data_IF_284932901445
#
_entry.id   IF_284932901445
#
_cell.length_a   1.000
_cell.length_b   1.000
_cell.length_c   1.000
_cell.angle_alpha   90.00
_cell.angle_beta   90.00
_cell.angle_gamma   90.00
#
_symmetry.space_group_name_H-M   'P 1'
#
loop_
_entity.id
_entity.type
_entity.pdbx_description
1 polymer ?
#
# COMPACT_ATOMS: atom_id res chain seq x y z
N UNK A 1 -9.86 46.43 -25.88
CA UNK A 1 -8.04 46.20 -25.46
C UNK A 1 -8.20 44.59 -26.03
N UNK A 2 -6.41 44.24 -26.72
CA UNK A 2 -6.45 43.48 -26.86
C UNK A 2 -5.53 42.54 -25.71
N UNK A 3 -5.70 41.35 -25.27
CA UNK A 3 -4.73 40.74 -24.16
C UNK A 3 -4.66 39.57 -25.30
N UNK A 4 -3.33 38.63 -24.52
CA UNK A 4 -2.55 37.55 -25.09
C UNK A 4 -3.29 36.62 -23.73
N UNK A 5 -3.58 35.06 -24.50
CA UNK A 5 -3.95 34.44 -23.17
C UNK A 5 -3.29 33.34 -23.48
N UNK A 6 -2.52 32.52 -22.52
CA UNK A 6 -1.85 31.42 -22.68
C UNK A 6 -2.18 30.21 -21.75
N UNK A 7 -2.41 29.35 -22.59
CA UNK A 7 -2.92 27.94 -21.59
C UNK A 7 -1.81 26.88 -22.13
N UNK A 8 -0.46 26.51 -21.27
CA UNK A 8 0.50 25.46 -21.51
C UNK A 8 0.73 25.74 -23.05
N UNK A 9 0.50 24.59 -24.05
CA UNK A 9 1.46 25.70 -25.70
C UNK A 9 0.53 26.46 -26.30
N UNK A 10 -0.76 26.34 -25.89
CA UNK A 10 -1.49 27.06 -26.46
C UNK A 10 -1.89 28.73 -26.05
N UNK A 11 -1.89 29.73 -27.21
CA UNK A 11 -1.98 31.12 -26.97
C UNK A 11 -3.35 31.78 -28.21
N UNK A 12 -3.85 32.42 -27.43
CA UNK A 12 -5.08 33.17 -28.16
C UNK A 12 -4.79 34.79 -27.87
N UNK A 13 -5.10 35.31 -28.81
CA UNK A 13 -5.39 37.21 -29.24
C UNK A 13 -6.29 37.43 -28.87
N UNK A 14 -7.01 38.36 -28.10
CA UNK A 14 -8.37 38.48 -27.69
C UNK A 14 -8.84 39.91 -27.77
N UNK A 15 -9.88 40.41 -28.17
CA UNK A 15 -10.25 41.32 -28.18
C UNK A 15 -11.23 41.78 -27.28
N UNK A 16 -10.82 42.35 -26.14
CA UNK A 16 -12.26 42.43 -25.06
C UNK A 16 -12.48 43.50 -24.56
N UNK A 17 -13.99 43.73 -23.82
CA UNK A 17 -13.85 45.57 -23.25
C UNK A 17 -12.99 45.30 -22.00
N UNK A 18 -12.52 46.18 -21.69
CA UNK A 18 -11.89 46.53 -20.87
C UNK A 18 -12.89 47.34 -19.04
N UNK A 19 -13.82 47.52 -19.71
CA UNK A 19 -14.71 47.70 -18.50
C UNK A 19 -15.55 46.50 -17.83
N UNK A 20 -15.46 45.53 -18.74
CA UNK A 20 -16.22 44.24 -18.40
C UNK A 20 -15.75 43.40 -17.08
N UNK A 21 -16.04 43.18 -16.15
CA UNK A 21 -15.80 42.29 -15.13
C UNK A 21 -14.52 40.52 -15.62
N UNK A 22 -13.68 40.64 -15.19
CA UNK A 22 -12.83 39.30 -15.88
C UNK A 22 -13.55 37.78 -15.67
N UNK A 23 -14.54 37.89 -14.63
CA UNK A 23 -15.43 36.97 -14.04
C UNK A 23 -16.45 36.61 -15.15
N UNK A 24 -16.46 37.34 -15.98
CA UNK A 24 -17.72 37.47 -17.54
C UNK A 24 -16.70 37.02 -18.71
N UNK A 25 -15.57 37.25 -18.92
CA UNK A 25 -14.83 37.17 -19.75
C UNK A 25 -14.14 35.32 -19.96
N UNK A 26 -13.90 34.76 -18.57
CA UNK A 26 -13.50 34.06 -18.31
C UNK A 26 -13.69 32.72 -19.44
N UNK A 27 -15.58 32.79 -19.25
CA UNK A 27 -15.88 31.31 -19.96
C UNK A 27 -15.97 31.26 -21.01
N UNK A 28 -15.71 32.79 -21.80
CA UNK A 28 -16.02 32.87 -23.51
C UNK A 28 -14.10 32.81 -23.71
N UNK A 29 -13.37 33.06 -22.70
CA UNK A 29 -11.85 32.79 -22.98
C UNK A 29 -11.62 30.99 -22.87
N UNK A 30 -11.96 30.95 -22.14
CA UNK A 30 -11.85 29.19 -22.29
C UNK A 30 -12.47 29.09 -23.56
N UNK A 31 -13.86 29.00 -23.55
CA UNK A 31 -14.19 28.45 -24.84
C UNK A 31 -13.71 28.31 -26.09
N UNK A 32 -12.63 30.21 -26.43
CA UNK A 32 -12.16 30.34 -27.94
C UNK A 32 -10.02 29.28 -27.45
N UNK A 33 -10.08 29.58 -26.36
CA UNK A 33 -9.06 28.44 -26.40
C UNK A 33 -8.96 26.99 -26.42
N UNK A 34 -10.29 26.62 -26.62
CA UNK A 34 -10.58 25.15 -26.39
C UNK A 34 -10.41 24.06 -25.31
N UNK A 35 -10.42 24.95 -23.90
CA UNK A 35 -9.83 24.46 -22.58
C UNK A 35 -11.02 23.73 -22.01
N UNK A 36 -12.43 23.77 -22.71
CA UNK A 36 -13.44 22.93 -21.92
C UNK A 36 -13.13 21.32 -21.92
N UNK A 37 -12.85 21.16 -21.10
CA UNK A 37 -12.76 19.75 -20.68
C UNK A 37 -13.97 19.75 -19.93
N UNK A 38 -14.85 18.72 -20.01
CA UNK A 38 -15.85 18.19 -19.56
C UNK A 38 -15.64 18.16 -17.55
N UNK A 39 -14.77 17.13 -17.84
CA UNK A 39 -13.70 16.46 -16.72
C UNK A 39 -13.51 18.02 -15.47
N UNK A 40 -13.57 19.20 -16.20
CA UNK A 40 -13.32 20.46 -15.47
C UNK A 40 -13.55 21.87 -15.42
N UNK A 41 -14.93 21.21 -15.29
CA UNK A 41 -16.32 22.27 -15.43
C UNK A 41 -16.69 22.89 -13.71
N UNK A 42 -16.22 22.04 -12.78
CA UNK A 42 -16.36 21.99 -11.61
C UNK A 42 -15.17 22.97 -10.99
N UNK A 43 -13.72 23.03 -12.27
CA UNK A 43 -12.72 23.09 -11.62
C UNK A 43 -12.66 24.99 -10.94
N UNK A 44 -13.22 25.48 -11.74
CA UNK A 44 -13.01 27.56 -11.75
C UNK A 44 -11.74 27.97 -12.36
N UNK A 45 -11.71 28.78 -12.95
CA UNK A 45 -10.53 29.45 -13.95
C UNK A 45 -10.07 30.79 -13.50
N UNK A 46 -9.20 30.74 -13.23
CA UNK A 46 -8.32 32.26 -12.47
C UNK A 46 -7.25 32.59 -14.01
N UNK A 47 -6.91 33.96 -13.98
CA UNK A 47 -6.13 34.30 -14.63
C UNK A 47 -5.16 34.94 -13.95
N UNK A 48 -3.72 34.42 -14.26
CA UNK A 48 -2.14 35.09 -13.45
C UNK A 48 -1.72 35.69 -14.59
N UNK A 49 -0.58 36.57 -13.80
CA UNK A 49 0.50 37.75 -15.38
C UNK A 49 1.29 36.64 -14.77
N UNK A 50 2.62 36.78 -15.96
CA UNK A 50 3.69 36.33 -16.47
C UNK A 50 4.34 36.61 -14.62
N UNK A 51 4.21 36.80 -13.87
CA UNK A 51 4.51 37.26 -12.71
C UNK A 51 3.84 36.72 -11.49
N UNK A 52 2.97 35.49 -11.86
CA UNK A 52 2.13 34.72 -10.90
C UNK A 52 1.37 35.43 -9.95
N UNK A 53 1.08 36.63 -10.25
CA UNK A 53 0.02 37.61 -9.56
C UNK A 53 -0.97 37.27 -10.50
N UNK A 54 -2.29 36.69 -9.06
CA UNK A 54 -3.42 36.08 -9.75
C UNK A 54 -4.18 37.85 -9.60
N UNK A 55 -4.64 37.90 -10.91
CA UNK A 55 -5.60 38.81 -11.57
C UNK A 55 -7.41 38.55 -10.40
N UNK A 56 -7.85 39.45 -10.08
CA UNK A 56 -9.27 39.39 -9.16
C UNK A 56 -9.98 39.28 -9.98
N UNK A 57 -11.08 38.44 -10.24
CA UNK A 57 -12.03 37.73 -10.76
C UNK A 57 -13.07 38.57 -10.82
N UNK A 58 -13.69 39.84 -9.71
CA UNK A 58 -15.01 40.63 -9.84
C UNK A 58 -14.44 42.14 -10.32
N UNK A 59 -13.32 42.01 -10.43
CA UNK A 59 -12.40 43.94 -11.06
C UNK A 59 -12.69 43.63 -12.35
N UNK A 60 -12.71 44.98 -13.02
CA UNK A 60 -12.37 44.64 -14.49
C UNK A 60 -11.03 45.47 -14.72
N UNK A 61 -10.55 44.46 -15.94
CA UNK A 61 -9.25 44.74 -16.59
C UNK A 61 -8.30 45.93 -16.27
N UNK A 62 -9.57 47.15 -16.74
CA UNK A 62 -8.93 48.53 -17.01
C UNK A 62 -8.58 48.94 -15.23
N UNK A 63 -9.05 48.68 -14.29
CA UNK A 63 -9.30 48.54 -12.84
C UNK A 63 -7.96 48.06 -12.13
N UNK A 64 -7.50 46.98 -12.93
CA UNK A 64 -6.20 46.24 -12.58
C UNK A 64 -5.20 46.58 -13.49
N UNK A 65 -4.84 47.58 -13.71
CA UNK A 65 -4.22 48.41 -14.57
C UNK A 65 -3.32 47.45 -15.65
N UNK A 66 -3.86 46.40 -16.41
CA UNK A 66 -3.96 45.57 -17.35
C UNK A 66 -3.49 46.36 -18.60
N UNK A 67 -2.84 46.51 -19.39
CA UNK A 67 -2.53 47.36 -20.76
C UNK A 67 -2.46 46.46 -21.64
N UNK A 68 -2.82 47.06 -23.31
CA UNK A 68 -2.88 46.40 -24.01
C UNK A 68 -1.58 45.42 -24.89
N UNK A 69 -1.86 44.54 -25.05
CA UNK A 69 -0.94 43.60 -25.03
C UNK A 69 -0.73 42.62 -24.14
N UNK A 70 -1.10 42.43 -22.97
CA UNK A 70 -0.34 41.69 -22.08
C UNK A 70 -0.56 40.33 -22.36
N UNK A 71 0.70 39.78 -21.54
CA UNK A 71 0.25 37.80 -21.51
C UNK A 71 -0.19 37.64 -20.34
N UNK A 72 -1.04 37.23 -20.26
CA UNK A 72 -2.36 36.67 -19.16
C UNK A 72 -1.76 34.70 -19.33
N UNK A 73 -1.59 34.19 -18.30
CA UNK A 73 -1.84 32.31 -18.41
C UNK A 73 -2.99 32.12 -17.54
N UNK A 74 -3.53 31.54 -18.29
CA UNK A 74 -4.97 31.02 -17.56
C UNK A 74 -4.44 29.56 -16.94
N UNK A 75 -5.16 29.48 -15.82
CA UNK A 75 -4.41 28.29 -14.83
C UNK A 75 -6.18 27.73 -14.73
N UNK A 76 -6.21 26.56 -14.39
CA UNK A 76 -7.32 25.69 -14.04
C UNK A 76 -7.42 25.49 -12.51
N UNK A 77 -8.52 26.45 -11.88
CA UNK A 77 -8.10 26.44 -10.11
C UNK A 77 -8.36 24.98 -9.70
N UNK A 78 -8.61 23.93 -10.28
CA UNK A 78 -8.54 22.29 -9.46
C UNK A 78 -7.26 21.96 -9.45
N UNK A 79 -6.28 22.50 -10.49
CA UNK A 79 -4.88 21.90 -10.67
C UNK A 79 -3.92 22.61 -9.83
N UNK A 80 -4.39 23.90 -9.01
CA UNK A 80 -3.32 24.47 -8.16
C UNK A 80 -3.71 24.01 -6.26
N UNK A 81 -3.06 23.73 -5.74
CA UNK A 81 -3.19 22.78 -4.47
C UNK A 81 -4.45 24.35 -3.38
N UNK A 82 -5.08 24.43 -3.47
CA UNK A 82 -6.07 24.62 -2.98
C UNK A 82 -6.27 24.09 -1.35
N UNK A 83 -5.99 25.06 -0.61
CA UNK A 83 -6.30 25.42 0.71
C UNK A 83 -7.64 24.61 1.06
N UNK A 84 -8.19 23.53 1.30
CA UNK A 84 -8.98 22.60 1.54
C UNK A 84 -9.78 23.28 2.89
N UNK A 85 -10.65 24.19 2.94
CA UNK A 85 -11.36 24.95 4.45
C UNK A 85 -12.35 23.65 4.09
N UNK A 86 -12.39 22.95 5.83
CA UNK A 86 -13.34 22.25 6.28
C UNK A 86 -14.17 23.01 7.04
N UNK A 87 -15.67 23.05 6.88
CA UNK A 87 -16.45 23.25 7.80
C UNK A 87 -16.79 22.29 8.88
N UNK A 88 -16.24 21.78 8.60
CA UNK A 88 -16.05 21.23 10.20
C UNK A 88 -14.85 20.70 10.80
N UNK A 89 -14.71 20.97 11.82
CA UNK A 89 -13.41 19.96 12.68
C UNK A 89 -13.92 18.55 12.38
N UNK A 90 -14.75 17.83 12.60
CA UNK A 90 -14.89 16.50 12.26
C UNK A 90 -14.15 15.85 10.76
N UNK A 91 -14.40 16.58 9.82
CA UNK A 91 -14.03 16.19 8.70
C UNK A 91 -12.88 16.12 8.48
N UNK A 92 -12.03 17.57 8.70
CA UNK A 92 -10.87 17.98 8.88
C UNK A 92 -9.81 16.76 10.17
N UNK A 93 -10.58 16.42 11.43
CA UNK A 93 -10.10 15.12 11.81
C UNK A 93 -10.06 13.67 11.35
N UNK A 94 -10.98 13.47 10.14
CA UNK A 94 -11.14 12.20 9.60
C UNK A 94 -10.22 12.60 8.52
N UNK A 95 -9.96 12.97 7.44
CA UNK A 95 -8.73 13.01 6.86
C UNK A 95 -7.78 13.32 7.38
N UNK A 96 -7.02 13.58 8.34
CA UNK A 96 -5.72 13.59 9.20
C UNK A 96 -5.44 12.49 9.83
N UNK A 97 -6.89 11.97 10.74
CA UNK A 97 -6.72 10.39 10.82
C UNK A 97 -6.21 9.53 9.78
N UNK A 98 -7.16 9.38 8.09
CA UNK A 98 -7.18 8.59 7.42
C UNK A 98 -5.46 9.04 6.64
N UNK A 99 -4.87 10.02 6.68
CA UNK A 99 -3.38 10.24 6.32
C UNK A 99 -2.58 10.03 7.42
N UNK A 100 -2.96 9.68 8.80
CA UNK A 100 -1.86 9.14 9.34
C UNK A 100 -1.67 8.04 9.65
N UNK A 101 -2.99 7.05 9.09
CA UNK A 101 -3.50 5.52 9.32
C UNK A 101 -3.59 4.74 8.19
N UNK A 102 -2.91 3.84 7.92
CA UNK A 102 -2.94 2.83 7.42
C UNK A 102 -4.29 1.88 7.71
N UNK A 103 -5.43 2.19 6.32
CA UNK A 103 -7.20 1.56 6.46
C UNK A 103 -6.49 0.16 6.68
N UNK A 104 -7.67 -0.53 7.57
CA UNK A 104 -7.17 -2.02 7.63
C UNK A 104 -7.90 -2.95 6.36
N UNK A 105 -6.74 -3.17 5.95
CA UNK A 105 -6.66 -3.83 4.75
C UNK A 105 -7.04 -5.56 4.96
N UNK A 106 -7.89 -6.52 4.12
CA UNK A 106 -7.50 -7.53 3.43
C UNK A 106 -6.73 -8.89 4.47
N UNK A 107 -5.44 -8.20 4.15
CA UNK A 107 -4.18 -8.53 4.10
C UNK A 107 -4.17 -8.53 5.97
N UNK A 108 -4.45 -7.80 6.06
CA UNK A 108 -4.25 -7.45 8.01
C UNK A 108 -5.32 -8.49 8.28
N UNK A 109 -6.57 -8.47 8.43
CA UNK A 109 -7.84 -9.54 8.49
C UNK A 109 -7.03 -11.18 8.75
N UNK A 110 -6.31 -11.31 7.76
CA UNK A 110 -5.79 -12.57 6.96
C UNK A 110 -4.77 -12.56 7.75
N UNK A 111 -3.72 -12.13 8.20
CA UNK A 111 -2.76 -11.83 9.41
C UNK A 111 -3.15 -12.21 10.55
N UNK A 112 -4.02 -11.54 11.09
CA UNK A 112 -4.79 -11.67 12.44
C UNK A 112 -5.33 -12.82 12.78
N UNK A 113 -6.75 -13.45 11.92
CA UNK A 113 -7.12 -14.49 12.22
C UNK A 113 -6.36 -15.59 12.25
N UNK A 114 -4.61 -15.59 11.46
CA UNK A 114 -4.06 -17.04 11.21
C UNK A 114 -3.45 -16.84 12.41
N UNK A 115 -2.82 -15.57 13.11
CA UNK A 115 -1.83 -15.69 14.58
C UNK A 115 -3.29 -16.09 15.64
N UNK A 116 -4.35 -15.55 15.43
CA UNK A 116 -5.63 -16.02 16.49
C UNK A 116 -5.70 -17.34 16.84
N UNK A 117 -5.64 -18.42 15.38
CA UNK A 117 -6.06 -19.80 15.33
C UNK A 117 -4.59 -20.27 15.86
N UNK A 118 -3.75 -19.75 15.76
CA UNK A 118 -2.29 -20.51 15.68
C UNK A 118 -1.82 -20.63 17.25
N UNK A 119 -1.93 -19.17 17.96
CA UNK A 119 -1.79 -18.96 19.22
C UNK A 119 -3.39 -20.32 20.07
N UNK A 120 -4.34 -19.87 19.40
CA UNK A 120 -5.50 -20.57 20.01
C UNK A 120 -4.99 -22.40 19.98
N UNK A 121 -4.56 -22.88 18.82
CA UNK A 121 -4.09 -24.18 18.65
C UNK A 121 -3.10 -24.71 19.14
N UNK A 122 -2.36 -23.65 19.57
CA UNK A 122 -0.82 -23.59 20.60
C UNK A 122 -1.09 -23.94 22.06
N UNK A 123 -2.00 -23.19 22.51
CA UNK A 123 -2.94 -23.23 23.90
C UNK A 123 -3.45 -24.58 24.19
N UNK A 124 -4.42 -24.97 22.99
CA UNK A 124 -4.50 -26.18 22.74
C UNK A 124 -4.00 -27.52 23.20
N UNK A 125 -2.53 -27.67 22.04
CA UNK A 125 -1.63 -28.20 22.53
C UNK A 125 -0.56 -27.99 23.87
N UNK A 126 -0.74 -26.94 24.35
CA UNK A 126 -0.23 -26.78 25.73
C UNK A 126 -1.09 -27.83 26.98
N UNK A 127 -2.54 -27.21 26.77
CA UNK A 127 -3.49 -27.42 27.50
C UNK A 127 -3.56 -29.29 27.61
N UNK A 128 -3.33 -30.37 26.35
CA UNK A 128 -3.34 -31.35 26.12
C UNK A 128 -1.63 -31.77 26.62
N UNK A 129 -0.99 -31.37 26.55
CA UNK A 129 0.57 -32.07 26.95
C UNK A 129 0.24 -32.23 28.71
N UNK A 130 -0.46 -30.61 29.35
CA UNK A 130 -0.45 -31.00 30.96
C UNK A 130 -1.88 -31.97 31.05
N UNK A 131 -2.55 -32.55 30.28
CA UNK A 131 -3.51 -33.46 30.43
C UNK A 131 -3.10 -34.83 30.76
N UNK A 132 -3.49 -35.69 31.94
CA UNK A 132 -3.20 -37.24 32.21
C UNK A 132 -3.18 -38.25 30.85
N UNK A 133 -2.01 -38.51 31.03
CA UNK A 133 -2.06 -39.34 29.61
C UNK A 133 -2.65 -40.24 29.61
N UNK A 134 -2.81 -40.58 28.35
CA UNK A 134 -4.24 -40.92 27.73
C UNK A 134 -4.11 -41.74 26.28
N UNK A 135 -4.50 -42.64 25.82
CA UNK A 135 -4.52 -42.96 24.25
C UNK A 135 -5.68 -41.90 23.66
N UNK A 136 -6.99 -41.78 24.59
CA UNK A 136 -7.61 -40.91 23.55
C UNK A 136 -7.38 -39.42 23.35
N UNK A 137 -6.37 -38.83 24.34
CA UNK A 137 -5.74 -37.63 24.13
C UNK A 137 -4.57 -37.51 23.11
N UNK A 138 -3.90 -38.81 23.09
CA UNK A 138 -2.58 -39.35 21.82
C UNK A 138 -3.52 -39.06 20.44
N UNK A 139 -4.75 -39.81 20.76
CA UNK A 139 -5.52 -39.73 18.78
C UNK A 139 -6.13 -38.35 18.97
N UNK A 140 -6.91 -37.56 19.66
CA UNK A 140 -7.10 -36.44 19.19
C UNK A 140 -6.20 -35.62 18.61
N UNK A 141 -4.86 -35.97 19.26
CA UNK A 141 -3.76 -34.51 19.25
C UNK A 141 -2.88 -35.33 18.08
N UNK A 142 -2.86 -36.68 17.43
CA UNK A 142 -2.65 -36.92 16.43
C UNK A 142 -3.63 -36.61 15.19
N UNK A 143 -4.76 -37.30 14.94
CA UNK A 143 -5.84 -36.64 14.37
C UNK A 143 -5.74 -34.94 13.71
N UNK A 144 -5.13 -34.27 15.46
CA UNK A 144 -5.45 -32.63 14.91
C UNK A 144 -4.48 -32.59 13.81
N UNK A 145 -2.97 -33.26 14.53
CA UNK A 145 -1.49 -32.63 13.91
C UNK A 145 -1.78 -32.79 12.66
N UNK A 146 -2.45 -34.28 12.08
CA UNK A 146 -2.24 -34.56 10.42
C UNK A 146 -3.59 -34.30 10.03
N UNK A 147 -5.09 -33.50 10.28
CA UNK A 147 -5.71 -32.60 9.85
C UNK A 147 -4.90 -31.29 9.64
N UNK A 148 -3.91 -30.51 9.86
CA UNK A 148 -3.53 -29.63 10.33
C UNK A 148 -2.24 -29.44 8.72
N UNK A 149 -1.49 -30.89 9.01
CA UNK A 149 -0.10 -30.92 7.65
C UNK A 149 -0.93 -30.81 7.00
N UNK A 150 -2.37 -31.50 7.01
CA UNK A 150 -3.23 -31.48 5.53
C UNK A 150 -3.80 -30.60 4.65
N UNK A 151 -3.91 -29.42 5.59
CA UNK A 151 -4.77 -27.76 5.06
C UNK A 151 -3.24 -27.11 4.91
N UNK A 152 -2.18 -27.91 5.42
CA UNK A 152 -0.81 -26.87 5.37
C UNK A 152 -0.50 -27.36 3.99
N UNK A 153 -0.90 -28.48 3.49
CA UNK A 153 0.11 -28.96 2.53
C UNK A 153 -0.60 -28.01 0.60
N UNK A 154 -2.28 -28.20 1.30
CA UNK A 154 -3.16 -28.04 -0.12
C UNK A 154 -3.11 -26.29 0.55
N UNK A 155 -2.50 -25.37 1.40
CA UNK A 155 -2.39 -23.82 1.88
C UNK A 155 -0.94 -23.53 1.01
N UNK A 156 -0.29 -24.74 0.52
CA UNK A 156 1.02 -24.53 -0.02
C UNK A 156 0.93 -24.51 -1.76
N UNK A 157 -0.18 -25.88 -2.11
CA UNK A 157 -0.44 -25.41 -3.41
C UNK A 157 -0.97 -24.54 -3.61
N UNK A 158 -1.63 -23.88 -2.91
CA UNK A 158 -2.11 -22.34 -3.65
C UNK A 158 -1.27 -21.00 -3.13
N UNK A 159 -0.08 -21.13 -3.33
CA UNK A 159 1.05 -20.38 -3.02
C UNK A 159 1.02 -19.61 -1.55
N UNK A 160 0.28 -20.30 -1.03
CA UNK A 160 0.12 -19.49 0.53
C UNK A 160 0.89 -19.71 1.33
N UNK A 161 2.58 -19.68 0.68
CA UNK A 161 3.40 -20.48 1.17
C UNK A 161 4.03 -19.61 3.29
N UNK A 162 3.55 -18.30 3.69
CA UNK A 162 3.76 -17.83 4.82
C UNK A 162 2.96 -18.60 5.84
N UNK A 163 1.31 -19.01 5.64
CA UNK A 163 0.43 -19.44 6.07
C UNK A 163 0.80 -20.92 6.33
N UNK A 164 0.87 -21.65 5.10
CA UNK A 164 0.85 -22.67 4.93
C UNK A 164 2.37 -23.22 6.03
N UNK A 165 3.38 -22.45 6.34
CA UNK A 165 4.58 -22.41 7.22
C UNK A 165 4.30 -22.62 8.57
N UNK A 166 3.13 -21.45 9.02
CA UNK A 166 2.59 -21.00 10.59
C UNK A 166 2.22 -22.67 10.66
N UNK A 167 1.18 -22.81 9.86
CA UNK A 167 0.49 -24.17 10.13
C UNK A 167 0.87 -25.43 10.59
N UNK A 168 2.12 -25.76 9.73
CA UNK A 168 3.07 -26.85 9.93
C UNK A 168 3.96 -26.99 10.73
N UNK A 169 4.02 -25.30 11.51
CA UNK A 169 4.74 -25.49 13.07
C UNK A 169 4.02 -25.85 13.79
N UNK A 170 2.49 -25.66 14.00
CA UNK A 170 1.80 -25.53 15.04
C UNK A 170 1.43 -27.54 15.42
N UNK A 171 1.20 -27.90 13.58
CA UNK A 171 0.93 -28.75 13.72
C UNK A 171 2.21 -29.93 13.92
N UNK A 172 2.97 -29.86 14.15
CA UNK A 172 4.55 -30.34 14.17
C UNK A 172 4.60 -30.61 15.95
N UNK A 173 4.45 -29.07 16.72
CA UNK A 173 4.03 -29.13 17.63
C UNK A 173 3.27 -30.45 18.50
N UNK A 174 1.59 -30.25 18.00
CA UNK A 174 1.21 -31.26 17.88
C UNK A 174 1.08 -32.56 17.73
N UNK A 175 1.77 -32.90 17.05
CA UNK A 175 2.72 -34.33 17.01
C UNK A 175 3.33 -34.21 18.07
N UNK A 176 4.46 -33.90 18.20
CA UNK A 176 5.36 -33.91 19.39
C UNK A 176 4.08 -34.03 20.62
N UNK A 177 3.17 -33.63 20.90
CA UNK A 177 2.09 -34.04 22.04
C UNK A 177 1.52 -35.54 22.14
N UNK A 178 0.93 -35.82 20.82
CA UNK A 178 0.60 -37.16 20.46
C UNK A 178 1.99 -38.22 20.61
N UNK A 179 3.36 -38.08 20.27
CA UNK A 179 4.25 -38.52 21.00
C UNK A 179 4.44 -38.92 22.43
N UNK A 180 4.56 -37.57 23.06
CA UNK A 180 4.31 -37.93 24.50
C UNK A 180 3.37 -38.78 25.04
N UNK A 181 1.93 -38.82 24.55
CA UNK A 181 1.11 -39.40 25.52
C UNK A 181 1.24 -40.52 24.74
N UNK A 182 1.07 -41.10 23.41
CA UNK A 182 1.57 -42.35 23.18
C UNK A 182 2.44 -43.13 23.67
N UNK A 183 3.67 -42.79 23.86
CA UNK A 183 4.19 -43.45 24.56
C UNK A 183 4.88 -43.30 26.08
N UNK A 184 3.82 -42.68 26.66
CA UNK A 184 3.83 -42.62 27.82
C UNK A 184 2.21 -43.28 28.29
N UNK A 185 1.79 -43.64 27.41
CA UNK A 185 0.53 -44.09 27.49
C UNK A 185 1.20 -46.16 27.18
N UNK A 186 2.10 -46.30 26.73
CA UNK A 186 2.38 -47.66 25.94
C UNK A 186 3.42 -48.14 27.09
N UNK A 187 4.48 -47.20 27.38
CA UNK A 187 5.15 -47.76 28.36
C UNK A 187 5.29 -47.26 29.54
N UNK A 188 4.93 -47.82 31.00
CA UNK A 188 4.67 -47.24 32.23
C UNK A 188 5.48 -46.52 32.47
N UNK A 189 5.63 -45.46 33.49
CA UNK A 189 5.98 -44.33 34.10
C UNK A 189 7.20 -44.15 34.55
N UNK A 190 7.50 -45.59 34.81
CA UNK A 190 9.08 -45.96 35.59
C UNK A 190 10.06 -45.04 35.11
N UNK A 191 10.10 -45.01 33.86
CA UNK A 191 11.04 -44.12 33.39
C UNK A 191 10.61 -43.38 32.68
N UNK A 192 11.34 -41.68 33.30
CA UNK A 192 11.01 -40.57 32.57
C UNK A 192 11.51 -39.97 31.26
N UNK A 193 12.50 -40.86 30.84
CA UNK A 193 12.95 -40.73 29.59
C UNK A 193 11.81 -41.12 28.27
N UNK A 194 11.23 -41.58 28.39
CA UNK A 194 10.62 -42.30 27.47
C UNK A 194 9.36 -41.41 26.69
N UNK A 195 8.45 -40.61 27.36
CA UNK A 195 7.58 -40.08 27.06
C UNK A 195 8.58 -38.37 26.27
N UNK A 196 9.63 -38.04 26.79
CA UNK A 196 10.90 -37.25 26.12
C UNK A 196 10.84 -37.70 24.67
N UNK A 197 11.73 -39.08 24.64
CA UNK A 197 11.80 -39.54 23.51
C UNK A 197 10.36 -39.44 22.49
N UNK A 198 8.82 -39.86 22.80
CA UNK A 198 8.29 -39.27 21.90
C UNK A 198 7.95 -38.10 21.14
N UNK A 199 8.19 -37.07 22.24
CA UNK A 199 7.96 -35.74 21.85
C UNK A 199 8.97 -35.22 20.89
N UNK A 200 10.41 -36.12 20.96
CA UNK A 200 11.19 -35.73 19.91
C UNK A 200 11.25 -36.37 18.39
N UNK A 201 10.70 -37.64 18.90
CA UNK A 201 10.11 -38.63 17.61
C UNK A 201 8.87 -37.87 16.94
N UNK A 202 7.84 -37.34 17.52
CA UNK A 202 6.73 -36.90 16.99
C UNK A 202 6.99 -35.54 16.12
N UNK A 203 8.45 -34.78 16.48
CA UNK A 203 8.57 -33.40 16.32
C UNK A 203 9.18 -33.91 15.04
N UNK A 204 10.21 -34.68 14.87
CA UNK A 204 11.47 -35.15 13.81
C UNK A 204 10.43 -35.67 12.64
N UNK A 205 9.57 -36.44 13.16
CA UNK A 205 8.39 -36.99 11.92
C UNK A 205 7.38 -36.00 11.19
N UNK A 206 6.90 -35.29 12.32
CA UNK A 206 5.87 -34.20 11.05
C UNK A 206 6.88 -33.11 10.23
N UNK A 207 8.45 -32.55 11.51
CA UNK A 207 9.05 -31.60 10.97
C UNK A 207 9.78 -32.40 9.66
N UNK A 208 9.53 -33.62 9.40
CA UNK A 208 10.35 -34.16 7.89
C UNK A 208 9.28 -34.19 7.34
N UNK A 209 7.80 -34.73 7.08
CA UNK A 209 6.79 -34.92 6.39
C UNK A 209 6.62 -33.76 5.73
N UNK A 210 6.85 -32.25 6.92
CA UNK A 210 6.29 -30.99 6.77
C UNK A 210 7.49 -30.25 5.53
N UNK A 211 8.69 -30.52 5.79
CA UNK A 211 10.20 -30.62 4.63
C UNK A 211 9.77 -31.11 3.47
N UNK A 212 9.11 -32.29 3.70
CA UNK A 212 9.09 -32.96 2.26
C UNK A 212 8.04 -32.68 1.61
N UNK A 213 7.01 -32.15 1.97
CA UNK A 213 5.79 -31.58 1.44
C UNK A 213 5.75 -30.19 0.75
N UNK A 214 6.73 -29.52 1.54
CA UNK A 214 6.54 -27.83 1.47
C UNK A 214 8.06 -27.53 0.12
N UNK A 215 8.23 -28.96 -0.85
CA UNK A 215 8.95 -28.48 -1.48
C UNK A 215 9.12 -27.98 -2.80
N UNK A 216 8.59 -26.55 -2.58
CA UNK A 216 8.09 -25.52 -3.85
C UNK A 216 9.43 -24.48 -3.98
N UNK A 217 10.43 -24.89 -3.24
CA UNK A 217 11.69 -23.91 -3.13
C UNK A 217 12.89 -24.73 -3.83
N UNK A 218 12.72 -25.85 -4.35
CA UNK A 218 13.88 -26.14 -4.84
C UNK A 218 14.46 -25.83 -5.86
N UNK A 219 13.85 -24.90 -6.86
CA UNK A 219 14.24 -23.68 -7.57
C UNK A 219 14.64 -22.17 -7.30
N UNK A 220 14.24 -21.66 -6.74
CA UNK A 220 14.22 -20.50 -6.07
C UNK A 220 15.38 -19.96 -5.18
N UNK A 221 16.26 -21.05 -4.94
CA UNK A 221 17.57 -21.05 -3.94
C UNK A 221 18.37 -20.51 -4.80
N UNK A 222 18.82 -20.91 -6.12
CA UNK A 222 20.03 -21.38 -6.88
C UNK A 222 19.94 -19.66 -7.90
N UNK A 223 19.34 -19.02 -8.14
CA UNK A 223 19.23 -17.69 -9.16
C UNK A 223 18.56 -16.66 -8.36
N UNK A 224 19.04 -15.37 -7.74
CA UNK A 224 18.57 -14.70 -7.33
C UNK A 224 18.52 -13.63 -8.37
N UNK A 225 17.64 -14.12 -9.30
CA UNK A 225 16.77 -12.68 -10.13
C UNK A 225 16.34 -11.93 -9.23
N UNK A 226 16.90 -10.62 -9.18
CA UNK A 226 16.64 -9.35 -8.61
C UNK A 226 14.73 -9.27 -9.28
N UNK A 227 14.13 -9.45 -8.79
CA UNK A 227 12.52 -8.62 -9.05
C UNK A 227 12.95 -7.28 -9.52
N UNK A 228 13.14 -6.23 -10.60
CA UNK A 228 13.14 -5.56 -10.78
C UNK A 228 11.80 -5.16 -10.93
N UNK A 229 10.96 -4.47 -10.31
CA UNK A 229 9.57 -3.46 -10.31
C UNK A 229 9.67 -2.72 -11.72
N UNK A 230 9.30 -3.45 -12.78
CA UNK A 230 9.25 -2.77 -14.14
C UNK A 230 7.70 -2.08 -13.73
N UNK A 231 7.77 -0.82 -13.16
CA UNK A 231 6.22 0.16 -13.17
C UNK A 231 7.43 1.39 -13.22
N UNK A 232 7.34 1.88 -14.48
CA UNK A 232 7.65 3.91 -14.70
C UNK A 232 8.74 3.54 -16.17
N UNK A 233 7.61 4.44 -16.41
CA UNK A 233 8.41 4.83 -18.09
C UNK A 233 9.69 5.47 -17.82
N UNK A 234 10.56 5.69 -18.57
CA UNK A 234 11.99 6.12 -19.33
C UNK A 234 11.90 7.47 -18.80
N UNK A 235 12.45 8.01 -18.02
CA UNK A 235 12.81 9.38 -17.71
C UNK A 235 14.09 9.54 -18.35
N UNK A 236 14.38 10.10 -19.11
CA UNK A 236 15.76 10.26 -19.73
C UNK A 236 16.99 10.75 -19.16
N UNK A 237 17.89 11.20 -18.63
CA UNK A 237 18.65 12.03 -17.68
C UNK A 237 19.01 12.50 -18.71
N UNK A 238 18.45 13.86 -18.67
CA UNK A 238 19.49 14.75 -19.59
C UNK A 238 20.50 15.76 -19.08
N UNK A 239 21.73 15.29 -19.45
CA UNK A 239 22.85 15.54 -18.99
C UNK A 239 22.79 17.43 -18.97
N UNK A 240 23.40 17.58 -17.50
CA UNK A 240 23.77 18.91 -17.30
C UNK A 240 25.33 19.28 -17.28
N UNK A 241 25.51 19.71 -18.58
CA UNK A 241 27.05 20.09 -18.72
C UNK A 241 27.20 21.35 -19.11
N UNK A 242 26.91 22.62 -18.73
CA UNK A 242 27.34 24.05 -19.14
C UNK A 242 27.19 24.56 -18.15
N UNK A 243 28.54 24.59 -18.35
CA UNK A 243 29.39 25.78 -17.46
C UNK A 243 28.87 26.63 -17.15
N UNK A 244 29.34 27.01 -16.19
CA UNK A 244 28.88 28.59 -15.60
C UNK A 244 30.32 29.11 -14.98
N UNK A 245 30.86 29.26 -15.52
CA UNK A 245 32.41 30.51 -14.44
C UNK A 245 31.85 31.64 -14.35
N UNK A 246 31.58 31.64 -13.30
CA UNK A 246 31.35 33.38 -12.54
C UNK A 246 32.89 33.54 -12.54
N UNK A 247 33.22 34.50 -13.24
CA UNK A 247 34.40 35.53 -12.97
C UNK A 247 33.96 36.77 -13.21
N UNK A 248 33.73 38.12 -12.57
CA UNK A 248 33.58 39.15 -12.84
C UNK A 248 34.13 39.71 -11.76
N UNK A 249 34.94 40.90 -12.22
CA UNK A 249 35.61 42.02 -11.86
C UNK A 249 37.10 42.12 -11.12
N UNK A 250 37.90 42.59 -11.14
CA UNK A 250 38.88 43.61 -11.11
C UNK A 250 38.37 44.66 -10.19
N UNK A 251 38.60 44.71 -9.11
CA UNK A 251 39.34 46.04 -8.04
C UNK A 251 40.45 45.76 -7.80
#
# INVERSE_FOLDING_TARGET
MAITVVYGKRSAKLNVPSTLPVAELLPDIAKKLGVFDPTLVYAGYRLTRDDETAINNPASLADQAIRDGERLKLEVNALGDQDIVYDDVVEAVADSVERSHRPWTSANTTVTTMVVSCVLLGVGAICLALAPLSIINAGVAGITAAALLAIATVLASRHMHRQALALSLVASLLAGVTGYHLMGSLFNPSFYGFPAVGIGAGLLLAGGISCLLLTVNRLYALIPVKQHQAGSPAMTPFASSHTQEHHWLYQ
#
